data_IF_002426115758
#
_entry.id   IF_002426115758
#
_cell.length_a   1.000
_cell.length_b   1.000
_cell.length_c   1.000
_cell.angle_alpha   90.00
_cell.angle_beta   90.00
_cell.angle_gamma   90.00
#
_symmetry.space_group_name_H-M   'P 1'
#
loop_
_entity.id
_entity.type
_entity.pdbx_description
1 polymer ?
#
# COMPACT_ATOMS: atom_id res chain seq x y z
N UNK A 1 3.57 2.58 -18.70
CA UNK A 1 3.55 1.65 -17.26
C UNK A 1 2.90 0.03 -17.21
N UNK A 2 3.18 -0.97 -16.81
CA UNK A 2 1.88 -1.91 -16.38
C UNK A 2 1.51 -1.73 -14.86
N UNK A 3 0.26 -2.26 -14.63
CA UNK A 3 -0.70 -2.31 -13.54
C UNK A 3 -1.25 -3.61 -13.58
N UNK A 4 -0.90 -3.93 -12.40
CA UNK A 4 -1.37 -5.28 -11.86
C UNK A 4 -2.67 -5.57 -10.79
N UNK A 5 -2.60 -6.34 -10.34
CA UNK A 5 -3.34 -6.46 -8.87
C UNK A 5 -2.70 -6.98 -7.55
N UNK A 6 -3.02 -6.13 -6.92
CA UNK A 6 -2.11 -5.74 -5.08
C UNK A 6 -2.06 -7.51 -4.32
N UNK A 7 -3.18 -8.50 -5.75
CA UNK A 7 -2.78 -10.04 -4.73
C UNK A 7 -2.77 -10.73 -6.28
N UNK A 8 -1.41 -11.56 -6.04
CA UNK A 8 -1.02 -12.45 -7.39
C UNK A 8 -2.81 -13.60 -7.67
N UNK A 9 -2.70 -13.52 -8.66
CA UNK A 9 -4.13 -14.52 -9.30
C UNK A 9 -3.46 -15.56 -9.89
N UNK A 10 -3.86 -16.86 -9.60
CA UNK A 10 -3.16 -17.55 -10.56
C UNK A 10 -3.65 -17.58 -11.65
N UNK A 11 -2.33 -18.11 -12.62
CA UNK A 11 -2.13 -18.15 -14.03
C UNK A 11 -2.56 -19.22 -14.39
N UNK A 12 -3.47 -19.56 -15.45
CA UNK A 12 -4.13 -20.42 -15.96
C UNK A 12 -4.10 -20.02 -17.98
N UNK A 13 -3.24 -20.98 -18.60
CA UNK A 13 -3.04 -20.77 -19.71
C UNK A 13 -4.33 -21.09 -20.41
N UNK A 14 -4.05 -20.35 -21.82
CA UNK A 14 -5.41 -20.54 -22.32
C UNK A 14 -6.79 -20.22 -22.08
N UNK A 15 -7.07 -19.50 -20.80
CA UNK A 15 -7.77 -18.95 -19.93
C UNK A 15 -7.58 -17.73 -19.79
N UNK A 16 -6.52 -16.46 -20.45
CA UNK A 16 -5.98 -15.67 -20.07
C UNK A 16 -6.91 -14.40 -19.83
N UNK A 17 -8.05 -14.56 -20.61
CA UNK A 17 -9.34 -13.32 -20.82
C UNK A 17 -10.29 -13.97 -19.67
N UNK A 18 -10.15 -15.32 -19.59
CA UNK A 18 -11.50 -16.17 -18.63
C UNK A 18 -10.90 -16.73 -17.09
N UNK A 19 -9.99 -16.29 -16.59
CA UNK A 19 -9.88 -16.34 -15.28
C UNK A 19 -10.99 -15.25 -15.04
N UNK A 20 -12.36 -15.55 -14.52
CA UNK A 20 -13.39 -15.18 -14.22
C UNK A 20 -13.01 -14.33 -13.29
N UNK A 21 -13.43 -13.17 -13.05
CA UNK A 21 -13.11 -12.19 -11.48
C UNK A 21 -13.38 -12.38 -10.26
N UNK A 22 -13.20 -13.99 -10.08
CA UNK A 22 -14.49 -14.64 -9.54
C UNK A 22 -14.04 -14.79 -8.04
N UNK A 23 -12.88 -14.65 -7.47
CA UNK A 23 -12.83 -15.12 -5.98
C UNK A 23 -12.45 -13.65 -5.59
N UNK A 24 -11.65 -13.03 -5.91
CA UNK A 24 -10.66 -12.01 -4.95
C UNK A 24 -12.74 -10.95 -4.72
N UNK A 25 -12.55 -11.20 -5.94
CA UNK A 25 -13.99 -9.13 -6.41
C UNK A 25 -15.36 -10.01 -5.95
N UNK A 26 -15.34 -11.12 -5.59
CA UNK A 26 -16.68 -11.79 -4.82
C UNK A 26 -16.62 -11.52 -4.17
N UNK A 27 -15.56 -11.53 -3.20
CA UNK A 27 -15.45 -11.49 -1.70
C UNK A 27 -14.96 -9.89 -1.31
N UNK A 28 -15.07 -9.38 -2.68
CA UNK A 28 -15.00 -7.71 -2.10
C UNK A 28 -16.45 -6.92 -1.70
N UNK A 29 -15.95 -6.04 -0.54
CA UNK A 29 -17.19 -5.33 -0.35
C UNK A 29 -18.27 -6.09 0.27
N UNK A 30 -17.99 -7.60 0.67
CA UNK A 30 -18.71 -8.66 1.09
C UNK A 30 -19.55 -8.29 2.82
N UNK A 31 -18.77 -7.29 3.08
CA UNK A 31 -18.81 -7.29 4.97
C UNK A 31 -19.12 -5.68 5.26
N UNK A 32 -18.40 -4.73 4.26
CA UNK A 32 -18.53 -3.45 4.24
C UNK A 32 -19.63 -2.49 3.94
N UNK A 33 -20.21 -3.33 2.61
CA UNK A 33 -20.87 -2.51 1.83
C UNK A 33 -20.32 -1.89 0.69
N UNK A 34 -21.70 -1.86 -0.51
CA UNK A 34 -20.96 -2.02 -2.28
C UNK A 34 -20.68 -0.69 -2.22
N UNK A 35 -19.14 -0.49 -2.82
CA UNK A 35 -18.31 0.42 -3.33
C UNK A 35 -19.17 1.40 -4.40
N UNK A 36 -19.25 2.86 -4.45
CA UNK A 36 -18.29 3.64 -3.51
C UNK A 36 -19.44 4.23 -2.17
N UNK A 37 -20.17 2.96 -1.91
CA UNK A 37 -21.14 3.19 -0.39
C UNK A 37 -20.66 2.16 0.77
N UNK A 38 -20.49 2.81 1.59
CA UNK A 38 -20.07 1.87 2.88
C UNK A 38 -21.53 1.86 3.49
N UNK A 39 -21.33 0.44 4.07
CA UNK A 39 -22.54 -0.12 4.83
C UNK A 39 -23.39 0.98 6.00
N UNK A 40 -22.30 1.66 6.42
CA UNK A 40 -22.50 2.92 7.11
C UNK A 40 -23.57 3.94 6.38
N UNK A 41 -23.32 3.97 5.01
CA UNK A 41 -23.86 4.77 3.97
C UNK A 41 -23.63 5.95 3.92
N UNK A 42 -21.50 6.06 4.52
CA UNK A 42 -20.87 6.96 4.15
C UNK A 42 -20.21 6.79 2.96
N UNK A 43 -19.91 8.05 1.99
CA UNK A 43 -19.11 7.98 1.01
C UNK A 43 -17.82 6.86 1.43
N UNK A 44 -17.13 5.93 0.40
CA UNK A 44 -16.02 4.79 0.74
C UNK A 44 -14.90 4.73 -0.16
N UNK A 45 -13.96 5.76 -0.23
CA UNK A 45 -13.06 5.62 -1.26
C UNK A 45 -12.07 5.05 -1.52
N UNK A 46 -12.41 3.44 -1.02
CA UNK A 46 -11.44 2.42 -2.03
C UNK A 46 -12.89 0.95 -1.64
N UNK A 47 -11.70 0.20 -2.13
CA UNK A 47 -12.27 -1.55 -1.95
C UNK A 47 -11.87 -2.27 -0.78
N UNK A 48 -12.60 -3.17 0.05
CA UNK A 48 -12.05 -4.13 0.71
C UNK A 48 -11.91 -5.29 -0.03
N UNK A 49 -10.65 -5.89 -0.18
CA UNK A 49 -10.47 -6.99 -0.80
C UNK A 49 -10.18 -8.23 0.66
N UNK A 50 -11.16 -9.44 0.31
CA UNK A 50 -11.01 -10.54 1.08
C UNK A 50 -10.20 -11.82 0.86
N UNK A 51 -8.92 -11.61 0.08
CA UNK A 51 -8.46 -13.09 -0.88
C UNK A 51 -8.57 -14.28 0.18
N UNK A 52 -9.34 -15.35 -0.48
CA UNK A 52 -9.23 -16.71 -0.31
C UNK A 52 -8.27 -17.28 0.37
N UNK A 53 -6.58 -16.91 -0.03
CA UNK A 53 -6.35 -17.30 0.82
C UNK A 53 -5.26 -15.59 1.93
N UNK A 54 -5.58 -15.86 2.97
CA UNK A 54 -5.23 -14.49 3.97
C UNK A 54 -3.84 -14.41 4.15
N UNK A 55 -2.60 -15.66 3.99
CA UNK A 55 -1.57 -15.56 4.10
C UNK A 55 -1.00 -15.21 2.39
N UNK A 56 -1.33 -14.75 1.56
CA UNK A 56 -1.25 -14.28 0.20
C UNK A 56 -0.20 -12.90 0.44
N UNK A 57 0.67 -12.53 0.29
CA UNK A 57 1.41 -11.27 0.12
C UNK A 57 0.92 -9.89 -0.91
N UNK A 58 0.51 -9.02 -0.25
CA UNK A 58 -0.33 -7.63 -0.81
C UNK A 58 1.22 -7.07 -1.42
N UNK A 59 0.73 -6.45 -2.60
CA UNK A 59 2.35 -5.93 -3.36
C UNK A 59 2.12 -5.39 -3.91
N UNK A 60 3.24 -4.14 -4.25
CA UNK A 60 2.42 -3.07 -5.03
C UNK A 60 2.30 -3.27 -7.16
N UNK A 61 1.22 -2.99 -6.80
CA UNK A 61 0.21 -2.58 -8.32
C UNK A 61 1.70 -2.19 -9.82
N UNK A 62 2.56 -1.52 -9.32
CA UNK A 62 3.21 -1.07 -10.32
C UNK A 62 4.15 -0.31 -9.50
N UNK A 63 5.63 0.31 -10.22
CA UNK A 63 6.29 0.93 -9.83
C UNK A 63 6.43 2.40 -9.21
N UNK A 64 6.87 2.57 -8.10
CA UNK A 64 6.19 3.60 -7.19
C UNK A 64 7.07 4.42 -6.22
N UNK A 65 6.92 5.38 -5.78
CA UNK A 65 7.98 6.23 -4.62
C UNK A 65 6.88 6.23 -3.43
N UNK A 66 7.98 5.58 -2.43
CA UNK A 66 7.02 5.20 -0.91
C UNK A 66 6.48 6.79 -0.72
N UNK A 67 5.04 7.66 -0.45
CA UNK A 67 4.90 8.98 -0.13
C UNK A 67 5.24 8.58 1.22
N UNK A 68 4.52 7.93 2.16
CA UNK A 68 4.26 7.63 3.35
C UNK A 68 4.30 6.04 3.77
N UNK A 69 3.87 5.86 4.84
CA UNK A 69 3.62 4.18 5.84
C UNK A 69 3.58 4.42 7.11
N UNK A 70 2.85 3.37 7.51
CA UNK A 70 2.59 2.94 8.56
C UNK A 70 2.94 1.55 9.44
N UNK A 71 3.53 1.55 10.15
CA UNK A 71 3.63 0.07 10.65
C UNK A 71 3.28 -0.07 12.39
N UNK A 72 2.13 -0.77 12.80
CA UNK A 72 1.91 -1.02 13.89
C UNK A 72 2.93 -2.24 14.28
N UNK A 73 3.30 -2.75 15.78
CA UNK A 73 4.13 -3.83 15.96
C UNK A 73 2.78 -4.95 16.14
N UNK A 74 1.73 -4.45 16.96
CA UNK A 74 0.07 -5.42 16.66
C UNK A 74 -0.89 -4.34 16.59
N UNK A 75 -1.77 -4.70 16.81
CA UNK A 75 -2.99 -3.92 16.25
C UNK A 75 -3.61 -3.32 17.50
N UNK A 76 -4.68 -2.01 17.00
CA UNK A 76 -4.57 -1.64 17.98
C UNK A 76 -6.27 -0.98 18.22
N UNK A 77 -7.06 -0.71 19.09
CA UNK A 77 -8.26 -0.17 19.29
C UNK A 77 -7.85 1.45 18.92
N UNK A 78 -9.05 2.13 18.86
CA UNK A 78 -9.62 3.39 19.12
C UNK A 78 -11.09 3.56 20.17
N UNK A 79 -11.13 4.89 20.35
CA UNK A 79 -12.87 4.87 20.66
C UNK A 79 -13.49 5.09 19.45
N UNK A 80 -13.58 5.29 18.81
CA UNK A 80 -14.54 5.14 17.29
C UNK A 80 -15.42 3.62 17.15
N UNK A 81 -14.11 2.65 17.10
CA UNK A 81 -14.45 1.44 17.29
C UNK A 81 -15.16 0.63 18.32
N UNK A 82 -15.76 0.76 19.23
CA UNK A 82 -15.75 0.52 20.74
C UNK A 82 -14.81 -0.47 21.48
N UNK A 83 -13.31 0.24 21.19
CA UNK A 83 -11.91 -0.70 21.43
C UNK A 83 -11.45 -1.63 20.76
N UNK A 84 -12.43 -2.27 19.90
CA UNK A 84 -11.69 -3.75 18.86
C UNK A 84 -10.54 -3.42 17.87
N UNK A 85 -9.58 -3.84 18.72
CA UNK A 85 -8.41 -3.98 17.89
C UNK A 85 -8.19 -4.44 16.25
N UNK A 86 -7.89 -3.19 15.59
CA UNK A 86 -8.15 -3.82 14.30
C UNK A 86 -6.37 -2.83 13.60
N UNK A 87 -6.09 -3.23 12.40
CA UNK A 87 -4.96 -2.55 11.83
C UNK A 87 -5.20 -1.43 11.43
N UNK A 88 -4.04 -0.38 12.07
CA UNK A 88 -4.09 0.74 11.05
C UNK A 88 -2.68 0.52 10.26
N UNK A 89 -1.75 -0.43 10.03
CA UNK A 89 -0.84 -0.24 8.99
C UNK A 89 -1.54 -0.08 7.88
N UNK A 90 -0.42 0.53 6.85
CA UNK A 90 -0.73 1.30 5.70
C UNK A 90 0.76 1.71 5.13
N UNK A 91 0.67 1.29 3.35
CA UNK A 91 1.48 1.91 2.82
C UNK A 91 1.03 2.40 1.72
N UNK A 92 0.90 3.86 1.37
CA UNK A 92 0.78 5.15 0.18
C UNK A 92 2.05 5.16 -0.80
N UNK A 93 1.69 4.47 -1.78
CA UNK A 93 2.60 4.66 -3.07
C UNK A 93 2.12 5.76 -4.06
N UNK A 94 3.13 6.60 -4.72
CA UNK A 94 2.90 7.63 -6.02
C UNK A 94 3.74 6.65 -7.36
N UNK A 95 2.74 6.81 -7.92
CA UNK A 95 3.10 6.19 -9.08
C UNK A 95 3.44 7.68 -10.39
N UNK A 96 3.91 7.61 -11.49
CA UNK A 96 4.09 8.33 -12.43
C UNK A 96 4.13 7.78 -13.97
N UNK A 97 3.62 7.87 -14.70
CA UNK A 97 2.99 7.00 -15.77
C UNK A 97 3.58 7.74 -16.86
N UNK A 98 4.07 7.71 -17.52
CA UNK A 98 4.52 8.44 -19.21
C UNK A 98 3.57 7.56 -20.05
N UNK A 99 2.80 9.09 -20.37
CA UNK A 99 1.86 8.61 -21.19
C UNK A 99 1.40 8.68 -22.92
N UNK A 100 2.72 8.85 -23.12
CA UNK A 100 3.62 8.98 -24.46
C UNK A 100 3.70 10.09 -24.63
N UNK A 101 4.34 10.94 -26.05
CA UNK A 101 4.98 11.91 -26.65
C UNK A 101 3.70 12.37 -27.51
N UNK A 102 3.37 13.67 -27.64
CA UNK A 102 2.37 14.65 -28.35
C UNK A 102 3.02 15.36 -29.00
N UNK A 103 2.39 16.54 -29.90
CA UNK A 103 2.63 17.56 -30.20
C UNK A 103 3.17 18.77 -29.54
N UNK A 104 2.12 18.50 -28.28
CA UNK A 104 2.09 19.97 -26.91
C UNK A 104 3.83 19.19 -25.65
N UNK A 105 4.16 18.08 -26.56
CA UNK A 105 4.78 17.44 -25.11
C UNK A 105 5.42 16.33 -24.95
N UNK A 106 5.68 15.76 -23.49
CA UNK A 106 5.85 14.58 -23.00
C UNK A 106 4.49 14.73 -22.40
N UNK A 107 3.21 13.77 -22.57
CA UNK A 107 2.30 13.95 -21.10
C UNK A 107 2.68 12.95 -19.50
N UNK A 108 2.11 13.37 -18.52
CA UNK A 108 2.78 12.78 -17.52
C UNK A 108 0.97 12.42 -16.85
N UNK A 109 1.17 10.81 -16.14
CA UNK A 109 -0.31 11.15 -15.70
C UNK A 109 1.18 10.09 -14.11
N UNK A 110 -0.13 11.30 -12.57
CA UNK A 110 0.74 10.96 -11.74
C UNK A 110 -1.26 10.41 -10.94
N UNK A 111 -1.01 9.35 -10.39
CA UNK A 111 -1.85 8.76 -9.72
C UNK A 111 -0.97 8.12 -8.19
N UNK A 112 -1.79 7.65 -7.44
CA UNK A 112 -1.47 7.29 -6.03
C UNK A 112 -2.30 6.08 -5.78
N UNK A 113 -1.79 4.88 -4.93
CA UNK A 113 -2.38 3.69 -4.72
C UNK A 113 -1.99 3.76 -3.05
N UNK A 114 -3.27 2.94 -1.83
CA UNK A 114 -2.88 3.24 -0.69
C UNK A 114 -3.72 1.97 -0.36
N UNK A 115 -2.41 1.26 0.19
CA UNK A 115 -3.14 -0.22 1.07
C UNK A 115 -2.93 -0.53 2.75
N UNK A 116 -4.24 -0.93 2.96
CA UNK A 116 -4.85 -0.24 4.25
C UNK A 116 -4.76 -1.38 5.04
N UNK A 117 -5.32 -1.55 6.64
CA UNK A 117 -5.41 -2.37 7.24
C UNK A 117 -4.27 -4.12 7.21
N UNK A 118 -2.75 -3.48 6.63
CA UNK A 118 -1.87 -4.44 6.41
C UNK A 118 -1.18 -5.37 7.93
N UNK A 119 -1.43 -6.25 7.77
CA UNK A 119 -1.14 -6.92 9.08
C UNK A 119 -0.07 -6.64 10.05
N UNK A 120 -0.43 -6.78 11.41
CA UNK A 120 0.74 -5.93 12.13
C UNK A 120 2.41 -7.00 12.29
N UNK A 121 2.97 -5.92 12.16
CA UNK A 121 4.99 -6.08 12.09
C UNK A 121 5.01 -7.75 12.56
N UNK A 122 4.59 -7.69 14.22
CA UNK A 122 4.86 -8.56 14.85
C UNK A 122 4.59 -10.10 14.38
N UNK A 123 3.56 -10.15 13.09
CA UNK A 123 2.99 -11.39 12.96
C UNK A 123 3.87 -11.85 11.28
N UNK A 124 4.48 -10.84 10.86
CA UNK A 124 5.19 -10.78 9.53
C UNK A 124 6.24 -10.46 9.27
N UNK A 125 7.14 -10.10 10.83
CA UNK A 125 8.76 -9.95 10.98
C UNK A 125 9.85 -10.88 10.45
N UNK A 126 9.15 -12.06 10.65
CA UNK A 126 10.12 -12.99 10.54
C UNK A 126 9.59 -14.10 9.25
N UNK A 127 8.88 -13.61 8.14
CA UNK A 127 8.99 -13.81 6.48
C UNK A 127 10.57 -13.33 6.21
N UNK A 128 10.75 -14.31 5.43
CA UNK A 128 12.09 -14.70 4.29
C UNK A 128 11.65 -14.72 3.13
N UNK A 129 12.90 -14.67 2.11
CA UNK A 129 13.11 -14.47 0.89
C UNK A 129 12.16 -13.67 0.26
N UNK A 130 11.05 -15.01 -1.09
CA UNK A 130 9.84 -14.31 -2.15
C UNK A 130 8.82 -13.41 -0.99
N UNK A 131 9.23 -13.81 0.32
CA UNK A 131 7.80 -13.92 1.51
C UNK A 131 8.05 -12.48 2.24
N UNK A 132 9.22 -12.01 2.52
CA UNK A 132 9.74 -10.72 2.93
C UNK A 132 9.26 -9.71 2.43
N UNK A 133 8.52 -9.04 3.22
CA UNK A 133 7.88 -7.58 3.26
C UNK A 133 9.60 -6.35 2.65
N UNK A 134 9.41 -5.82 1.23
CA UNK A 134 10.93 -5.57 1.03
C UNK A 134 10.44 -4.73 -0.09
N UNK A 135 9.45 -3.53 0.56
CA UNK A 135 9.74 -2.22 -0.29
C UNK A 135 10.12 -1.17 0.28
N UNK A 136 11.11 -1.28 1.44
CA UNK A 136 11.50 -0.06 1.84
C UNK A 136 13.10 -0.89 1.23
N UNK A 137 13.54 0.34 0.38
CA UNK A 137 14.93 -0.40 -0.26
C UNK A 137 15.87 1.05 -0.15
N UNK A 138 17.58 1.14 0.08
CA UNK A 138 18.12 2.17 0.07
C UNK A 138 19.20 1.96 -1.28
N UNK A 139 19.56 2.60 -1.91
CA UNK A 139 20.03 2.72 -2.87
C UNK A 139 21.57 2.79 -2.51
N UNK A 140 22.17 1.47 -3.12
CA UNK A 140 23.81 1.80 -2.30
C UNK A 140 24.65 2.25 -3.55
N UNK A 141 25.57 2.68 -3.64
CA UNK A 141 26.23 3.23 -4.82
C UNK A 141 27.44 2.35 -4.95
N UNK A 142 28.01 2.22 -6.32
CA UNK A 142 29.08 1.37 -6.76
C UNK A 142 30.23 1.53 -5.99
N UNK A 143 30.80 0.44 -5.64
CA UNK A 143 32.09 0.31 -3.82
C UNK A 143 32.60 -0.57 -4.03
N UNK A 144 33.89 -0.70 -3.81
CA UNK A 144 35.05 -1.59 -4.02
C UNK A 144 34.56 -2.73 -2.78
N UNK A 145 34.12 -3.84 -2.93
CA UNK A 145 34.00 -5.33 -2.38
C UNK A 145 34.79 -5.40 -1.25
N UNK A 146 34.85 -5.42 0.01
CA UNK A 146 35.37 -5.50 1.59
C UNK A 146 35.66 -7.18 1.85
N UNK A 147 37.18 -7.24 1.97
CA UNK A 147 36.78 -8.44 3.00
C UNK A 147 37.66 -8.29 3.82
N UNK A 148 37.94 -8.61 5.30
CA UNK A 148 38.36 -8.44 6.55
C UNK A 148 39.18 -6.86 6.61
N UNK A 149 38.15 -6.17 6.25
CA UNK A 149 38.49 -4.53 5.78
C UNK A 149 39.68 -4.12 4.85
N UNK A 150 39.37 -4.99 4.22
CA UNK A 150 40.22 -4.70 3.29
C UNK A 150 40.00 -4.45 1.51
N UNK A 151 39.99 -4.69 0.71
CA UNK A 151 39.48 -4.19 -1.08
C UNK A 151 40.18 -5.41 -1.42
N UNK A 152 38.69 -6.42 -1.85
CA UNK A 152 39.38 -7.25 -2.67
C UNK A 152 40.03 -6.87 -3.91
N UNK A 153 40.98 -7.66 -4.45
CA UNK A 153 41.86 -7.14 -5.48
C UNK A 153 41.64 -7.80 -6.87
N UNK A 154 41.55 -7.26 -7.81
CA UNK A 154 42.03 -8.47 -9.50
C UNK A 154 42.91 -8.42 -9.42
N UNK A 155 43.50 -9.79 -10.57
CA UNK A 155 44.35 -10.29 -11.23
C UNK A 155 45.53 -8.99 -11.54
N UNK A 156 44.93 -7.66 -12.03
CA UNK A 156 45.86 -6.73 -11.92
C UNK A 156 46.10 -5.42 -11.11
N UNK A 157 45.92 -5.96 -9.46
CA UNK A 157 45.62 -4.70 -8.38
C UNK A 157 44.87 -4.13 -8.48
N UNK A 158 43.96 -3.70 -9.17
CA UNK A 158 42.50 -3.13 -9.12
C UNK A 158 41.66 -3.66 -8.07
N UNK A 159 40.74 -2.78 -7.24
CA UNK A 159 39.72 -3.29 -6.53
C UNK A 159 38.73 -3.95 -6.93
N UNK A 160 37.99 -5.03 -6.89
CA UNK A 160 36.90 -5.65 -7.55
C UNK A 160 35.65 -4.87 -7.08
N UNK A 161 34.79 -4.00 -7.76
CA UNK A 161 33.76 -3.21 -7.41
C UNK A 161 32.34 -4.02 -7.43
N UNK A 162 31.84 -3.69 -6.58
CA UNK A 162 30.16 -4.17 -5.80
C UNK A 162 29.71 -3.40 -6.99
N UNK A 163 28.64 -3.87 -7.87
CA UNK A 163 27.92 -2.53 -8.67
C UNK A 163 26.82 -2.05 -8.12
N UNK A 164 26.32 -0.98 -8.38
CA UNK A 164 25.18 -0.32 -7.65
C UNK A 164 24.01 -0.84 -7.62
N UNK A 165 23.27 -0.88 -6.50
CA UNK A 165 22.12 -1.85 -6.55
C UNK A 165 21.24 -1.36 -5.04
N UNK A 166 20.47 -1.92 -4.72
CA UNK A 166 18.89 -1.84 -4.03
C UNK A 166 19.20 -2.82 -2.76
N UNK A 167 19.19 -2.51 -1.63
CA UNK A 167 19.42 -3.37 -0.27
C UNK A 167 17.93 -2.90 0.17
N UNK A 168 17.50 -4.26 0.94
CA UNK A 168 16.21 -3.82 1.84
C UNK A 168 17.23 -3.09 2.87
N UNK A 169 15.80 -2.12 3.45
CA UNK A 169 16.05 -1.20 4.44
C UNK A 169 15.06 -1.69 5.80
N UNK A 170 15.57 -1.77 7.09
CA UNK A 170 15.05 -2.37 8.25
C UNK A 170 13.48 -1.58 7.68
N UNK A 171 12.39 -1.93 8.77
CA UNK A 171 10.95 -0.84 8.76
C UNK A 171 11.08 -1.34 10.24
N UNK A 172 10.75 0.05 10.65
CA UNK A 172 10.02 0.62 11.79
C UNK A 172 9.17 0.25 12.37
N UNK A 173 8.23 -0.65 13.37
CA UNK A 173 6.92 -0.75 13.61
C UNK A 173 6.87 -0.12 14.80
N UNK A 174 7.27 1.65 14.47
CA UNK A 174 6.88 2.97 15.50
C UNK A 174 5.40 3.22 15.77
N UNK A 175 4.57 2.61 14.76
CA UNK A 175 3.16 2.90 14.74
C UNK A 175 2.77 4.72 14.55
N UNK A 176 3.52 4.84 14.06
CA UNK A 176 4.01 6.67 13.63
C UNK A 176 3.88 6.48 12.07
N UNK A 177 3.47 7.70 11.67
CA UNK A 177 3.87 7.98 10.39
C UNK A 177 4.58 8.33 9.88
N UNK A 178 5.34 7.14 8.81
CA UNK A 178 6.94 7.68 8.54
C UNK A 178 6.70 8.10 7.27
N UNK A 179 7.55 8.87 6.64
CA UNK A 179 7.54 9.25 5.18
C UNK A 179 8.49 8.42 4.54
N UNK A 180 8.04 8.19 2.88
CA UNK A 180 9.03 7.62 2.62
C UNK A 180 10.10 8.11 1.41
N UNK A 181 10.81 9.42 2.23
CA UNK A 181 11.50 10.20 1.91
C UNK A 181 13.34 9.26 2.17
N UNK A 182 13.91 9.32 1.11
CA UNK A 182 15.26 8.87 0.90
C UNK A 182 15.07 6.84 0.88
N UNK A 183 14.38 6.90 0.59
CA UNK A 183 14.85 5.48 -0.14
C UNK A 183 14.07 5.14 -1.86
N UNK A 184 15.20 4.05 -2.33
CA UNK A 184 14.51 3.42 -3.42
C UNK A 184 13.05 3.32 -4.10
N UNK A 185 13.33 3.61 -5.37
CA UNK A 185 11.20 2.96 -5.79
C UNK A 185 11.28 2.15 -5.69
N UNK A 186 10.16 1.52 -5.09
CA UNK A 186 9.42 0.80 -5.18
C UNK A 186 9.22 -0.45 -6.42
N UNK A 187 9.28 -1.47 -6.70
CA UNK A 187 9.29 -1.84 -8.09
C UNK A 187 7.87 -2.75 -8.18
N UNK A 188 7.38 -2.67 -9.03
CA UNK A 188 5.85 -3.67 -9.00
C UNK A 188 6.05 -4.96 -8.35
N UNK A 189 5.11 -5.79 -7.89
CA UNK A 189 5.77 -6.79 -7.05
C UNK A 189 6.03 -6.95 -6.02
N UNK A 190 6.99 -5.73 -5.26
CA UNK A 190 7.57 -5.82 -4.11
C UNK A 190 6.56 -6.06 -2.95
N UNK A 191 6.64 -6.75 -2.44
CA UNK A 191 5.58 -6.90 -0.90
C UNK A 191 5.74 -6.05 -0.15
N UNK A 192 4.06 -5.96 -0.26
CA UNK A 192 4.08 -4.04 0.96
C UNK A 192 3.77 -4.81 2.45
N UNK A 193 3.45 -5.95 2.24
CA UNK A 193 2.46 -6.35 3.36
C UNK A 193 1.48 -7.65 3.54
N UNK A 194 1.02 -7.83 4.23
CA UNK A 194 -0.29 -9.39 3.81
C UNK A 194 -1.58 -8.32 4.66
N UNK A 195 -2.90 -9.56 4.36
CA UNK A 195 -4.11 -9.30 4.86
C UNK A 195 -4.11 -8.98 6.64
N UNK A 196 -4.36 -7.75 7.29
CA UNK A 196 -4.83 -7.85 8.53
C UNK A 196 -5.98 -7.29 9.18
N UNK A 197 -6.48 -6.95 9.86
CA UNK A 197 -7.83 -7.22 10.70
C UNK A 197 -8.79 -5.84 10.14
N UNK A 198 -9.73 -5.78 9.54
CA UNK A 198 -10.74 -4.68 9.15
C UNK A 198 -11.64 -4.41 9.98
N UNK A 199 -11.74 -3.30 10.74
CA UNK A 199 -12.78 -3.06 11.26
C UNK A 199 -14.26 -2.63 10.92
N UNK A 200 -14.97 -3.57 10.00
CA UNK A 200 -16.00 -3.89 9.16
C UNK A 200 -16.95 -3.90 10.01
N UNK A 201 -17.22 -4.71 10.67
CA UNK A 201 -17.36 -4.70 12.09
C UNK A 201 -17.50 -4.91 13.69
N UNK A 202 -18.10 -4.10 14.33
CA UNK A 202 -17.83 -3.92 15.45
C UNK A 202 -17.05 -4.49 16.58
N UNK A 203 -17.22 -5.94 16.05
CA UNK A 203 -16.93 -6.73 17.63
C UNK A 203 -16.05 -8.06 17.08
N UNK A 204 -15.89 -8.66 15.58
CA UNK A 204 -14.95 -9.55 15.54
C UNK A 204 -14.07 -9.27 13.56
N UNK A 205 -13.04 -8.35 13.38
CA UNK A 205 -12.48 -7.48 12.65
C UNK A 205 -12.32 -8.77 11.55
N UNK A 206 -12.82 -8.71 10.44
CA UNK A 206 -12.35 -9.57 9.05
C UNK A 206 -11.28 -9.40 8.65
N UNK A 207 -10.68 -10.37 7.92
CA UNK A 207 -9.19 -10.42 7.52
C UNK A 207 -9.14 -9.59 5.87
N UNK A 208 -8.77 -9.12 5.76
CA UNK A 208 -8.42 -8.21 4.63
C UNK A 208 -7.46 -7.50 4.23
N UNK A 209 -7.21 -6.17 3.33
CA UNK A 209 -7.20 -4.76 3.17
C UNK A 209 -8.12 -4.08 2.35
N UNK A 210 -7.68 -3.37 2.90
CA UNK A 210 -8.59 -1.66 2.23
C UNK A 210 -7.67 -0.93 0.86
N UNK A 211 -8.05 -1.34 -0.41
CA UNK A 211 -7.28 -0.43 -1.34
C UNK A 211 -8.12 0.48 -2.05
N UNK A 212 -7.47 1.42 -2.64
CA UNK A 212 -7.30 2.76 -3.36
C UNK A 212 -6.54 3.27 -4.50
N UNK A 213 -7.45 3.58 -5.23
CA UNK A 213 -6.62 4.42 -6.13
C UNK A 213 -7.07 5.46 -6.88
N UNK A 214 -6.19 6.75 -6.41
CA UNK A 214 -6.78 7.88 -6.71
C UNK A 214 -5.59 8.74 -7.70
N UNK A 215 -6.48 9.46 -8.40
CA UNK A 215 -5.37 10.50 -9.22
C UNK A 215 -5.48 11.92 -8.98
N UNK A 216 -6.29 12.73 -7.92
CA UNK A 216 -6.13 13.57 -6.97
C UNK A 216 -4.87 13.98 -6.75
N UNK A 217 -4.03 15.56 -6.86
CA UNK A 217 -3.12 16.15 -6.34
C UNK A 217 -3.70 16.47 -4.89
N UNK A 218 -2.88 16.15 -3.99
CA UNK A 218 -2.50 16.02 -2.26
C UNK A 218 -3.14 17.10 -2.11
N UNK A 219 -2.86 18.43 -2.55
CA UNK A 219 -3.69 19.58 -2.56
C UNK A 219 -4.97 19.41 -1.73
N UNK A 220 -5.91 18.24 -2.07
CA UNK A 220 -6.83 18.13 -1.23
C UNK A 220 -6.90 18.20 0.23
N UNK A 221 -5.64 17.56 0.67
CA UNK A 221 -5.42 17.40 2.11
C UNK A 221 -4.68 19.24 2.94
N UNK A 222 -4.38 20.03 1.85
CA UNK A 222 -3.97 21.04 1.84
C UNK A 222 -6.04 21.68 2.84
N UNK A 223 -6.15 22.23 3.83
CA UNK A 223 -7.09 22.82 3.92
C UNK A 223 -6.60 23.95 4.58
N UNK A 224 -6.39 24.86 3.81
CA UNK A 224 -5.78 26.33 4.40
C UNK A 224 -6.83 26.87 5.00
N UNK A 225 -8.36 26.75 4.58
CA UNK A 225 -9.52 27.37 5.01
C UNK A 225 -9.83 26.93 6.23
N UNK A 226 -9.92 26.14 6.87
CA UNK A 226 -10.22 24.94 7.81
C UNK A 226 -11.68 24.45 7.47
N UNK A 227 -12.16 24.48 6.17
CA UNK A 227 -13.32 23.71 6.06
C UNK A 227 -13.28 22.67 6.76
N UNK A 228 -14.79 22.47 7.75
CA UNK A 228 -15.16 21.12 8.27
C UNK A 228 -15.46 20.13 7.39
N UNK A 229 -14.32 19.28 6.97
CA UNK A 229 -14.70 18.13 6.49
C UNK A 229 -15.22 16.99 6.62
N UNK A 230 -16.54 17.08 6.30
CA UNK A 230 -17.62 15.74 6.28
C UNK A 230 -18.78 16.36 7.72
N UNK A 231 -18.98 17.97 7.58
CA UNK A 231 -20.17 18.21 8.35
C UNK A 231 -21.15 18.30 7.45
N UNK A 232 -21.93 17.00 7.45
CA UNK A 232 -23.06 17.19 6.88
C UNK A 232 -24.34 18.11 6.83
N UNK A 233 -24.69 19.04 5.88
CA UNK A 233 -25.93 20.50 6.08
C UNK A 233 -27.17 19.49 6.44
N UNK A 234 -27.27 17.98 6.30
CA UNK A 234 -28.46 17.76 6.23
C UNK A 234 -29.17 17.28 7.68
N UNK A 235 -28.67 17.39 8.85
CA UNK A 235 -29.00 17.33 10.18
C UNK A 235 -29.14 18.91 10.69
N UNK A 236 -29.64 19.32 10.05
CA UNK A 236 -29.81 21.14 10.86
C UNK A 236 -31.63 21.13 10.75
N UNK A 237 -32.10 20.30 11.31
CA UNK A 237 -33.74 20.41 11.61
C UNK A 237 -34.09 21.70 11.18
N UNK A 238 -34.64 21.93 10.10
CA UNK A 238 -35.62 23.28 10.23
C UNK A 238 -36.65 22.59 11.16
N UNK A 239 -36.77 23.43 12.15
CA UNK A 239 -37.77 23.62 12.51
C UNK A 239 -38.53 24.47 11.84
N UNK A 240 -39.48 24.20 10.87
CA UNK A 240 -41.24 25.16 10.62
C UNK A 240 -41.89 24.07 10.92
N UNK A 241 -43.04 25.05 11.58
CA UNK A 241 -44.14 24.45 12.17
C UNK A 241 -45.05 24.73 11.26
N UNK A 242 -46.23 23.46 10.73
CA UNK A 242 -47.49 24.14 10.54
C UNK A 242 -47.98 22.79 11.23
#
# INVERSE_FOLDING_TARGET
MIITYPIRLPYVAGAEQRVVPDALYHQSEILSGPYPMGKNRYWHGGIHLHPTDRNAPIRAIAAGEVVAYRYDDTDTGDEMFEKTSYSRSFVLLRHEAELGQSTLGSSKLVFYSLYMHLRAWSKVKDKAGEQAVNFLKKWIPERPMIRNKSPLLDKQHRPIMEPAHDEPAPLTPSGKVELGTGFSRVQRGDVLGYCGSIPDNLTNPSQGIHFEIFFEDPRFLQNPMQAIWGKCWLTAIQGIGF
#
